data_IF_154013451310
#
_entry.id   IF_154013451310
#
_cell.length_a   1.000
_cell.length_b   1.000
_cell.length_c   1.000
_cell.angle_alpha   90.00
_cell.angle_beta   90.00
_cell.angle_gamma   90.00
#
_symmetry.space_group_name_H-M   'P 1'
#
loop_
_entity.id
_entity.type
_entity.pdbx_description
1 polymer ?
#
# COMPACT_ATOMS: atom_id res chain seq x y z
N UNK A 1 -1.26 17.93 -23.59
CA UNK A 1 -2.22 17.33 -22.56
C UNK A 1 -1.08 16.53 -22.28
N UNK A 2 -1.06 16.90 -20.41
CA UNK A 2 0.00 16.77 -19.00
C UNK A 2 -0.76 15.02 -19.20
N UNK A 3 0.24 13.77 -18.68
CA UNK A 3 -0.66 12.79 -18.15
C UNK A 3 0.13 12.53 -17.30
N UNK A 4 -0.08 11.92 -15.97
CA UNK A 4 0.69 11.32 -14.45
C UNK A 4 1.09 9.69 -15.02
N UNK A 5 1.85 9.33 -14.97
CA UNK A 5 2.74 8.16 -14.99
C UNK A 5 2.83 7.78 -13.61
N UNK A 6 3.88 6.27 -13.47
CA UNK A 6 4.41 5.78 -12.67
C UNK A 6 3.47 5.56 -11.56
N UNK A 7 3.94 5.52 -10.36
CA UNK A 7 3.15 4.97 -9.04
C UNK A 7 3.06 5.64 -7.81
N UNK A 8 1.95 5.71 -7.52
CA UNK A 8 1.45 6.34 -6.22
C UNK A 8 1.34 5.29 -5.73
N UNK A 9 2.82 5.49 -3.88
CA UNK A 9 2.67 4.16 -3.29
C UNK A 9 3.34 4.57 -2.04
N UNK A 10 3.11 3.93 -1.15
CA UNK A 10 4.07 5.18 0.12
C UNK A 10 5.63 4.64 0.29
N UNK A 11 6.09 4.21 -1.07
CA UNK A 11 7.48 3.91 -1.58
C UNK A 11 7.90 5.38 -2.22
N UNK A 12 6.88 6.24 -3.20
CA UNK A 12 7.46 7.57 -4.01
C UNK A 12 6.47 8.49 -2.99
N UNK A 13 5.40 8.23 -1.87
CA UNK A 13 5.07 9.47 -0.81
C UNK A 13 5.21 8.95 0.50
N UNK A 14 5.73 10.54 1.33
CA UNK A 14 5.62 10.64 2.76
C UNK A 14 4.37 10.52 3.10
N UNK A 15 4.12 9.39 4.23
CA UNK A 15 2.40 9.55 4.68
C UNK A 15 2.93 9.59 5.84
N UNK A 16 2.63 10.64 6.79
CA UNK A 16 2.61 10.61 8.47
C UNK A 16 0.95 10.37 8.60
N UNK A 17 0.82 9.55 10.25
CA UNK A 17 -0.31 9.64 10.59
C UNK A 17 -0.71 10.93 11.32
N UNK A 18 -1.91 11.54 11.21
CA UNK A 18 -2.36 13.07 11.72
C UNK A 18 -2.06 13.30 13.05
N UNK A 19 -2.69 11.74 13.49
CA UNK A 19 -2.68 11.93 15.49
C UNK A 19 -1.18 11.90 16.08
N UNK A 20 -0.70 10.72 15.33
CA UNK A 20 0.66 10.06 16.04
C UNK A 20 1.80 10.34 15.32
N UNK A 21 1.75 11.18 14.61
CA UNK A 21 2.69 11.70 13.51
C UNK A 21 3.50 10.46 13.20
N UNK A 22 3.21 9.42 13.46
CA UNK A 22 3.83 8.12 13.29
C UNK A 22 4.26 8.03 11.76
N UNK A 23 5.36 7.55 11.22
CA UNK A 23 5.68 7.45 9.78
C UNK A 23 4.85 6.20 9.21
N UNK A 24 4.52 6.29 8.54
CA UNK A 24 3.85 5.13 7.40
C UNK A 24 4.16 4.83 5.95
N UNK A 25 5.64 5.20 5.51
CA UNK A 25 5.64 5.29 4.50
C UNK A 25 7.46 4.52 4.28
N UNK A 26 7.98 4.21 3.14
CA UNK A 26 9.17 3.49 3.85
C UNK A 26 10.21 4.60 4.01
N UNK A 27 10.42 5.25 4.94
CA UNK A 27 11.12 6.29 6.14
C UNK A 27 11.19 4.97 7.14
N UNK A 28 10.47 4.12 7.28
CA UNK A 28 10.17 2.89 8.13
C UNK A 28 11.78 2.18 7.76
N UNK A 29 11.67 1.51 6.28
CA UNK A 29 12.46 0.93 6.05
C UNK A 29 13.87 1.58 5.88
N UNK A 30 13.97 2.97 5.62
CA UNK A 30 15.53 3.94 5.29
C UNK A 30 15.95 3.92 6.55
N UNK A 31 14.95 4.13 7.58
CA UNK A 31 15.57 4.46 9.28
C UNK A 31 15.57 3.63 9.97
N UNK A 32 15.40 1.99 9.68
CA UNK A 32 15.45 0.44 10.56
C UNK A 32 14.20 0.63 11.77
N UNK A 33 13.36 1.94 11.72
CA UNK A 33 12.12 1.94 12.62
C UNK A 33 11.78 0.40 12.42
N UNK A 34 11.32 -0.91 11.69
CA UNK A 34 10.69 -1.54 11.42
C UNK A 34 9.21 -1.13 11.72
N UNK A 35 8.38 -2.05 11.56
CA UNK A 35 7.06 -2.10 10.81
C UNK A 35 6.35 -1.96 9.32
N UNK A 36 7.34 -2.14 8.74
CA UNK A 36 6.95 -1.69 7.18
C UNK A 36 5.95 -2.19 6.67
N UNK A 37 5.53 -3.33 6.66
CA UNK A 37 4.29 -4.04 6.58
C UNK A 37 3.37 -4.14 6.92
N UNK A 38 3.21 -3.24 7.94
CA UNK A 38 2.06 -3.00 9.34
C UNK A 38 1.83 -1.39 9.05
N UNK A 39 2.73 -1.03 8.59
CA UNK A 39 2.29 0.69 7.96
C UNK A 39 1.93 0.56 6.54
N UNK A 40 2.30 -0.28 5.70
CA UNK A 40 1.47 -0.74 4.20
C UNK A 40 0.62 -0.99 4.49
N UNK A 41 -0.08 -1.86 4.98
CA UNK A 41 -1.52 -2.35 5.46
C UNK A 41 -1.92 -1.42 6.01
N UNK A 42 -1.76 -0.65 7.08
CA UNK A 42 -2.91 -0.02 7.46
C UNK A 42 -3.00 1.16 6.47
N UNK A 43 -2.23 1.36 5.71
CA UNK A 43 -2.39 2.60 4.76
C UNK A 43 -3.23 2.09 3.36
N UNK A 44 -3.14 0.69 2.68
CA UNK A 44 -4.08 -0.10 2.14
C UNK A 44 -5.57 0.24 3.07
N UNK A 45 -5.65 -0.46 4.06
CA UNK A 45 -6.80 -0.38 5.27
C UNK A 45 -7.49 1.33 4.86
N UNK A 46 -6.90 2.16 5.12
CA UNK A 46 -7.61 3.06 5.57
C UNK A 46 -8.01 4.05 3.94
N UNK A 47 -7.27 3.44 2.74
CA UNK A 47 -7.37 4.12 1.42
C UNK A 47 -8.53 2.98 0.94
N UNK A 48 -9.27 1.83 1.69
CA UNK A 48 -10.49 1.03 1.18
C UNK A 48 -9.87 0.09 0.28
N UNK A 49 -8.38 -0.13 -0.30
CA UNK A 49 -7.93 -0.87 -1.04
C UNK A 49 -8.27 -2.89 -0.49
N UNK A 50 -8.06 -2.82 0.55
CA UNK A 50 -8.33 -4.20 0.87
C UNK A 50 -9.76 -4.25 1.21
N UNK A 51 -10.49 -4.32 0.18
CA UNK A 51 -11.75 -4.91 1.19
C UNK A 51 -11.72 -6.79 1.36
N UNK A 52 -12.36 -6.46 2.94
CA UNK A 52 -12.29 -8.28 3.35
C UNK A 52 -13.24 -8.67 2.71
N UNK A 53 -14.55 -7.90 2.39
CA UNK A 53 -15.92 -8.65 1.50
C UNK A 53 -15.75 -8.97 -0.11
N UNK A 54 -14.52 -8.52 -0.60
CA UNK A 54 -14.64 -8.99 -2.30
C UNK A 54 -14.44 -10.41 -2.18
N UNK A 55 -15.47 -11.16 -2.53
CA UNK A 55 -15.25 -12.76 -3.73
C UNK A 55 -13.87 -12.66 -3.96
N UNK A 56 -12.81 -13.77 -3.89
CA UNK A 56 -11.73 -13.86 -4.40
C UNK A 56 -12.07 -13.83 -6.03
N UNK A 57 -11.25 -12.96 -6.87
CA UNK A 57 -11.90 -12.86 -8.07
C UNK A 57 -10.94 -13.96 -8.98
N UNK A 58 -11.48 -14.82 -9.55
CA UNK A 58 -11.78 -16.20 -9.87
C UNK A 58 -10.30 -16.67 -10.50
N UNK A 59 -9.99 -17.46 -10.24
CA UNK A 59 -8.65 -18.27 -10.32
C UNK A 59 -7.99 -18.11 -11.75
N UNK A 60 -6.70 -17.49 -11.41
CA UNK A 60 -6.22 -17.05 -12.83
C UNK A 60 -6.02 -17.98 -13.91
N UNK A 61 -5.51 -17.44 -15.04
CA UNK A 61 -5.69 -18.23 -16.31
C UNK A 61 -4.94 -19.81 -15.87
N UNK A 62 -5.64 -20.65 -16.09
CA UNK A 62 -5.04 -22.27 -16.38
C UNK A 62 -4.61 -22.71 -17.46
N UNK A 63 -3.59 -23.33 -17.83
CA UNK A 63 -3.29 -23.32 -18.72
C UNK A 63 -4.00 -24.35 -19.35
N UNK A 64 -4.40 -24.16 -20.75
CA UNK A 64 -5.45 -25.37 -21.69
C UNK A 64 -3.99 -26.12 -21.97
N UNK A 65 -4.21 -27.54 -21.67
CA UNK A 65 -3.86 -28.55 -22.48
C UNK A 65 -3.73 -28.20 -23.67
#
# INVERSE_FOLDING_TARGET
RIILADEISPDSCRLWDIETQKKMDKDLFRRDLGGLLEAYSEVARRLGIINENEPIRGTGPVLVK
#
